data_IF_584371566540
#
_entry.id   IF_584371566540
#
_cell.length_a   1.000
_cell.length_b   1.000
_cell.length_c   1.000
_cell.angle_alpha   90.00
_cell.angle_beta   90.00
_cell.angle_gamma   90.00
#
_symmetry.space_group_name_H-M   'P 1'
#
loop_
_entity.id
_entity.type
_entity.pdbx_description
1 polymer ?
#
# COMPACT_ATOMS: atom_id res chain seq x y z
N UNK A 1 31.15 -4.11 -9.05
CA UNK A 1 29.99 -4.65 -8.66
C UNK A 1 28.34 -3.64 -8.01
N UNK A 2 29.26 -1.96 -8.83
CA UNK A 2 28.30 -1.05 -8.03
C UNK A 2 27.36 -0.82 -9.14
N UNK A 3 27.26 -1.22 -10.53
CA UNK A 3 26.01 -1.11 -11.63
C UNK A 3 25.47 -2.46 -11.61
N UNK A 4 25.16 -3.19 -10.76
CA UNK A 4 24.20 -4.38 -10.71
C UNK A 4 23.55 -3.79 -9.71
N UNK A 5 23.62 -3.60 -8.67
CA UNK A 5 22.81 -2.24 -7.85
C UNK A 5 22.15 -1.84 -8.17
N UNK A 6 22.89 -0.64 -8.72
CA UNK A 6 22.03 0.29 -9.63
C UNK A 6 21.11 0.00 -10.41
N UNK A 7 20.80 -1.01 -11.34
CA UNK A 7 19.92 -2.12 -12.41
C UNK A 7 18.94 -2.26 -11.31
N UNK A 8 19.05 -2.86 -10.40
CA UNK A 8 18.29 -3.22 -9.30
C UNK A 8 17.23 -2.58 -8.94
N UNK A 9 18.01 -1.10 -8.45
CA UNK A 9 17.34 0.08 -7.84
C UNK A 9 16.18 0.40 -8.81
N UNK A 10 16.48 0.71 -9.77
CA UNK A 10 15.84 1.70 -10.91
C UNK A 10 15.07 0.18 -11.27
N UNK A 11 14.90 -1.13 -10.95
CA UNK A 11 13.70 -1.62 -11.60
C UNK A 11 13.19 -2.26 -10.41
N UNK A 12 13.16 -1.20 -9.14
CA UNK A 12 12.36 -2.03 -7.59
C UNK A 12 11.61 -0.25 -7.85
N UNK A 13 11.81 1.27 -8.00
CA UNK A 13 11.47 2.45 -8.35
C UNK A 13 10.55 2.30 -9.80
N UNK A 14 11.62 1.66 -11.06
CA UNK A 14 10.47 1.71 -11.71
C UNK A 14 9.12 0.78 -11.46
N UNK A 15 9.05 -0.06 -11.09
CA UNK A 15 7.98 -1.51 -10.45
C UNK A 15 7.55 -0.61 -9.28
N UNK A 16 7.91 -0.18 -8.45
CA UNK A 16 7.31 0.47 -7.31
C UNK A 16 5.80 1.96 -8.45
N UNK A 17 6.37 2.45 -9.30
CA UNK A 17 6.04 3.77 -10.07
C UNK A 17 4.95 3.17 -11.23
N UNK A 18 5.71 2.21 -11.71
CA UNK A 18 4.49 1.60 -12.95
C UNK A 18 3.48 0.65 -12.47
N UNK A 19 3.84 -0.39 -12.02
CA UNK A 19 2.64 -1.26 -11.15
C UNK A 19 1.23 -0.18 -10.47
N UNK A 20 1.85 1.03 -10.21
CA UNK A 20 0.48 1.00 -9.31
C UNK A 20 0.23 2.46 -10.49
N UNK A 21 0.82 2.98 -11.46
CA UNK A 21 0.63 3.68 -12.30
C UNK A 21 -0.41 2.82 -13.48
N UNK A 22 -0.02 1.64 -13.78
CA UNK A 22 -0.79 0.95 -14.56
C UNK A 22 -1.69 0.26 -14.50
N UNK A 23 -1.59 -0.02 -12.72
CA UNK A 23 -3.07 -0.38 -12.45
C UNK A 23 -3.93 0.34 -11.97
N UNK A 24 -3.48 1.63 -11.28
CA UNK A 24 -4.46 2.91 -10.71
C UNK A 24 -4.53 4.02 -11.65
N UNK A 25 -4.02 3.70 -12.80
CA UNK A 25 -3.97 4.56 -14.21
C UNK A 25 -4.48 4.45 -15.44
N UNK A 26 -3.22 2.98 -15.79
CA UNK A 26 -3.82 2.86 -17.51
C UNK A 26 -4.85 2.03 -17.71
N UNK A 27 -5.42 1.07 -16.41
CA UNK A 27 -6.09 -0.23 -16.60
C UNK A 27 -7.19 1.35 -16.15
N UNK A 28 -7.94 1.32 -15.38
CA UNK A 28 -9.10 2.50 -15.44
C UNK A 28 -9.48 3.08 -16.50
N UNK A 29 -7.89 3.93 -16.56
CA UNK A 29 -8.51 4.50 -18.28
C UNK A 29 -8.77 4.00 -19.46
N UNK A 30 -8.26 2.87 -19.91
CA UNK A 30 -8.88 1.77 -20.75
C UNK A 30 -10.03 1.62 -20.98
N UNK A 31 -10.69 1.46 -19.33
CA UNK A 31 -11.78 1.02 -19.33
C UNK A 31 -12.91 2.16 -19.39
N UNK A 32 -12.59 3.20 -18.79
CA UNK A 32 -13.52 4.59 -18.37
C UNK A 32 -13.19 5.10 -19.78
N UNK A 33 -12.16 5.50 -20.48
CA UNK A 33 -12.15 6.34 -21.98
C UNK A 33 -11.68 7.87 -21.05
N UNK A 34 -11.87 7.87 -19.33
CA UNK A 34 -12.38 9.17 -18.96
C UNK A 34 -13.50 9.99 -19.97
N UNK A 35 -14.47 9.56 -19.82
CA UNK A 35 -15.70 9.36 -20.71
C UNK A 35 -16.91 9.08 -18.95
N UNK A 36 -17.00 10.84 -18.68
CA UNK A 36 -17.40 11.12 -17.31
C UNK A 36 -19.23 10.67 -17.90
N UNK A 37 -20.08 9.67 -16.77
CA UNK A 37 -21.18 9.55 -16.86
C UNK A 37 -22.23 10.10 -16.36
N UNK A 38 -23.01 10.45 -16.94
CA UNK A 38 -24.30 11.05 -16.72
C UNK A 38 -24.64 11.32 -15.77
N UNK A 39 -24.02 11.18 -14.12
CA UNK A 39 -24.08 11.28 -12.76
C UNK A 39 -23.83 12.62 -12.67
N UNK A 40 -25.01 13.47 -12.72
CA UNK A 40 -24.90 15.20 -12.39
C UNK A 40 -23.49 16.13 -12.30
N UNK A 41 -22.77 15.60 -13.14
CA UNK A 41 -21.37 16.11 -13.41
C UNK A 41 -20.74 16.63 -12.38
N UNK A 42 -18.71 17.30 -12.12
CA UNK A 42 -17.73 17.41 -11.41
C UNK A 42 -18.26 17.82 -9.81
N UNK A 43 -19.41 18.10 -9.89
CA UNK A 43 -20.16 18.35 -8.84
C UNK A 43 -20.71 17.36 -7.64
N UNK A 44 -20.98 16.76 -8.48
CA UNK A 44 -21.96 15.06 -7.59
C UNK A 44 -21.17 15.02 -6.06
N UNK A 45 -21.55 14.77 -4.96
CA UNK A 45 -21.26 14.09 -3.98
C UNK A 45 -20.26 12.68 -4.01
N UNK A 46 -20.38 12.14 -5.50
CA UNK A 46 -20.05 10.70 -5.28
C UNK A 46 -18.56 10.77 -6.06
N UNK A 47 -18.41 12.06 -6.75
CA UNK A 47 -17.27 12.38 -7.69
C UNK A 47 -16.10 12.73 -6.33
N UNK A 48 -17.02 13.40 -5.46
CA UNK A 48 -16.39 14.64 -4.68
C UNK A 48 -15.79 13.41 -3.22
N UNK A 49 -16.50 12.78 -3.08
CA UNK A 49 -15.71 11.14 -2.72
C UNK A 49 -14.66 10.46 -3.17
N UNK A 50 -14.70 10.33 -4.36
CA UNK A 50 -13.87 9.62 -4.92
C UNK A 50 -12.50 10.72 -5.38
N UNK A 51 -13.12 12.07 -5.50
CA UNK A 51 -11.79 12.30 -5.33
C UNK A 51 -10.60 12.52 -4.04
N UNK A 52 -11.56 12.65 -3.22
CA UNK A 52 -11.16 12.35 -1.87
C UNK A 52 -10.39 11.03 -1.84
N UNK A 53 -10.57 10.26 -1.98
CA UNK A 53 -10.41 8.55 -2.24
C UNK A 53 -8.83 8.73 -2.92
N UNK A 54 -9.18 8.90 -4.30
CA UNK A 54 -8.06 9.17 -4.87
C UNK A 54 -6.97 9.94 -4.35
N UNK A 55 -7.30 11.10 -3.92
CA UNK A 55 -5.95 12.28 -3.12
C UNK A 55 -5.44 11.37 -2.26
N UNK A 56 -6.06 10.62 -1.41
CA UNK A 56 -5.79 10.16 -0.12
C UNK A 56 -4.50 8.97 -0.44
N UNK A 57 -5.16 8.14 -1.36
CA UNK A 57 -4.24 6.94 -1.39
C UNK A 57 -3.19 7.19 -2.31
N UNK A 58 -3.26 8.47 -3.28
CA UNK A 58 -2.21 8.96 -3.56
C UNK A 58 -1.01 9.40 -2.39
N UNK A 59 -1.38 10.41 -1.43
CA UNK A 59 -0.99 10.76 -0.65
C UNK A 59 -0.01 9.51 0.25
N UNK A 60 -0.91 8.73 0.68
CA UNK A 60 -0.07 7.31 1.47
C UNK A 60 1.25 6.48 0.18
N UNK A 61 0.30 6.68 -1.03
CA UNK A 61 2.04 5.88 -2.18
C UNK A 61 2.81 6.67 -2.12
N UNK A 62 2.72 8.15 -1.96
CA UNK A 62 3.76 9.21 -1.85
C UNK A 62 4.75 9.39 -0.83
N UNK A 63 3.78 8.65 0.74
CA UNK A 63 4.29 8.81 1.94
C UNK A 63 5.53 7.38 2.07
N UNK A 64 5.23 6.50 1.21
CA UNK A 64 5.31 5.07 1.43
C UNK A 64 6.40 5.03 0.30
N UNK A 65 6.73 5.99 -0.60
CA UNK A 65 8.25 6.55 -1.77
C UNK A 65 8.97 7.18 -1.28
N UNK A 66 8.57 8.34 -0.50
CA UNK A 66 9.40 9.12 0.01
C UNK A 66 10.30 8.11 1.18
N UNK A 67 9.52 7.43 2.14
CA UNK A 67 10.30 6.51 2.97
C UNK A 67 11.28 5.34 2.70
N UNK A 68 10.75 4.74 1.49
CA UNK A 68 11.25 3.98 0.48
C UNK A 68 13.00 4.81 0.59
N UNK A 69 12.53 5.54 -0.59
CA UNK A 69 13.91 6.94 -1.10
C UNK A 69 14.75 7.01 0.27
N UNK A 70 14.27 7.14 1.49
CA UNK A 70 14.88 7.90 2.47
C UNK A 70 15.67 6.41 2.99
N UNK A 71 15.35 5.21 2.74
CA UNK A 71 15.72 4.09 3.87
C UNK A 71 16.95 4.05 2.69
N UNK A 72 17.22 4.50 1.74
CA UNK A 72 18.02 4.19 0.59
C UNK A 72 17.96 3.53 -0.55
N UNK A 73 16.45 3.30 -0.21
CA UNK A 73 15.08 2.38 -1.37
C UNK A 73 16.05 0.86 -1.06
N UNK A 74 16.22 0.11 0.11
CA UNK A 74 16.73 -0.94 -0.07
C UNK A 74 15.64 -1.50 0.42
N UNK A 75 14.71 -2.76 -0.20
CA UNK A 75 13.92 -3.28 0.42
C UNK A 75 14.18 -4.02 1.62
N UNK A 76 13.73 -3.56 3.14
CA UNK A 76 14.54 -3.85 4.37
C UNK A 76 16.19 -3.07 4.83
N UNK A 77 16.30 -2.48 5.39
CA UNK A 77 17.56 -2.31 6.00
C UNK A 77 18.29 -3.75 5.71
N UNK A 78 19.45 -4.04 5.09
CA UNK A 78 20.57 -4.33 4.63
C UNK A 78 20.85 -5.86 4.99
N UNK A 79 20.35 -5.88 6.49
CA UNK A 79 20.53 -6.75 7.51
C UNK A 79 18.63 -7.15 7.44
N UNK A 80 18.38 -8.69 7.77
CA UNK A 80 16.95 -9.04 8.07
C UNK A 80 17.53 -8.81 9.73
N UNK A 81 16.45 -7.42 10.08
CA UNK A 81 16.60 -7.22 11.41
C UNK A 81 15.81 -8.32 12.13
N UNK A 82 16.96 -8.41 13.59
CA UNK A 82 16.49 -9.53 14.64
C UNK A 82 15.02 -9.32 14.73
N UNK A 83 13.99 -7.83 14.71
CA UNK A 83 13.15 -7.85 15.20
C UNK A 83 12.38 -6.96 13.97
N UNK A 84 11.30 -7.26 13.89
CA UNK A 84 9.37 -6.46 13.02
C UNK A 84 9.91 -5.29 13.39
N UNK A 85 10.02 -4.18 12.74
CA UNK A 85 10.25 -2.96 12.75
C UNK A 85 8.72 -2.31 11.68
N UNK A 86 7.96 -1.93 12.89
CA UNK A 86 7.15 -1.21 12.38
C UNK A 86 6.75 0.15 12.51
N UNK A 87 6.76 0.76 11.19
CA UNK A 87 6.74 2.25 11.40
C UNK A 87 5.88 3.05 10.57
N UNK A 88 5.38 4.06 10.60
CA UNK A 88 4.76 5.05 9.70
C UNK A 88 3.24 4.29 9.76
N UNK A 89 3.27 4.54 8.22
CA UNK A 89 1.41 3.53 8.00
C UNK A 89 1.13 2.37 8.25
N UNK A 90 2.31 1.48 8.55
CA UNK A 90 1.77 0.21 8.78
C UNK A 90 1.57 0.35 10.70
N UNK A 91 2.10 1.04 10.75
CA UNK A 91 1.09 1.47 12.54
C UNK A 91 -0.30 1.29 12.91
N UNK A 92 -1.01 1.47 11.70
CA UNK A 92 -2.52 1.69 11.54
C UNK A 92 -3.40 0.66 10.46
N UNK A 93 -2.49 0.00 10.15
CA UNK A 93 -3.22 -1.03 8.90
C UNK A 93 -1.74 -1.62 8.14
N UNK A 94 -1.49 -3.34 8.24
CA UNK A 94 -0.59 -4.11 7.79
C UNK A 94 -0.31 -3.88 6.19
N UNK A 95 -1.25 -3.61 5.36
CA UNK A 95 -1.11 -3.49 3.94
C UNK A 95 -1.61 -1.73 3.62
N UNK A 96 -1.10 -0.87 3.92
CA UNK A 96 -1.10 0.15 3.38
C UNK A 96 -1.07 0.76 2.34
N UNK A 97 -0.05 0.18 1.42
CA UNK A 97 -0.02 0.46 -0.19
C UNK A 97 -1.13 -0.13 -0.59
N UNK A 98 -1.20 -1.51 -0.77
CA UNK A 98 -2.61 -1.95 -1.42
C UNK A 98 -3.60 -1.53 -0.72
N UNK A 99 -4.26 -1.28 0.52
CA UNK A 99 -5.37 -0.08 0.67
C UNK A 99 -5.76 1.11 -0.36
N UNK A 100 -4.56 2.09 -0.36
CA UNK A 100 -4.14 3.17 -0.99
C UNK A 100 -4.34 3.02 -2.64
N UNK A 101 -4.32 1.97 -3.36
CA UNK A 101 -4.34 1.17 -4.43
C UNK A 101 -5.67 0.90 -5.04
N UNK A 102 -6.17 0.35 -3.91
CA UNK A 102 -8.16 -0.67 -3.90
C UNK A 102 -8.36 0.95 -3.72
N UNK A 103 -8.21 2.01 -2.78
CA UNK A 103 -8.89 2.98 -2.43
C UNK A 103 -8.45 4.18 -3.93
N UNK A 104 -7.93 4.18 -5.06
CA UNK A 104 -7.62 4.90 -6.18
C UNK A 104 -8.35 4.47 -6.76
N UNK A 105 -8.63 2.85 -6.97
CA UNK A 105 -8.84 2.25 -7.97
C UNK A 105 -10.79 2.26 -7.87
N UNK A 106 -11.09 2.37 -6.44
CA UNK A 106 -12.09 2.49 -6.23
C UNK A 106 -13.02 4.27 -6.25
N UNK A 107 -12.28 4.64 -5.83
CA UNK A 107 -12.12 6.53 -6.21
C UNK A 107 -12.95 6.66 -7.56
N UNK A 108 -11.73 6.02 -8.28
CA UNK A 108 -11.67 6.13 -10.12
C UNK A 108 -13.51 5.80 -10.37
N UNK A 109 -13.88 4.73 -9.89
CA UNK A 109 -15.30 3.91 -9.98
C UNK A 109 -16.05 4.62 -9.62
N UNK A 110 -16.55 5.63 -8.55
CA UNK A 110 -17.42 6.09 -7.96
C UNK A 110 -17.23 7.32 -9.44
N UNK A 111 -16.06 8.46 -9.27
CA UNK A 111 -15.95 9.27 -10.14
C UNK A 111 -16.56 8.81 -11.30
N UNK A 112 -16.57 7.80 -12.16
CA UNK A 112 -16.89 7.55 -13.88
C UNK A 112 -18.09 6.82 -13.39
N UNK A 113 -18.32 6.10 -12.54
CA UNK A 113 -19.92 5.37 -12.14
C UNK A 113 -19.64 4.22 -13.28
N UNK A 114 -18.22 3.46 -12.91
CA UNK A 114 -18.19 2.51 -13.57
C UNK A 114 -18.21 1.39 -13.17
N UNK A 115 -18.78 0.12 -13.68
CA UNK A 115 -19.20 -0.93 -13.38
C UNK A 115 -17.97 -1.60 -13.64
N UNK A 116 -17.85 -1.61 -14.65
CA UNK A 116 -16.07 -2.12 -15.21
C UNK A 116 -15.00 -1.99 -14.17
N UNK A 117 -14.67 -0.80 -13.31
CA UNK A 117 -13.44 -0.25 -12.79
C UNK A 117 -14.24 -0.99 -11.39
N UNK A 118 -15.20 -0.88 -10.74
CA UNK A 118 -15.76 -1.75 -9.73
C UNK A 118 -15.60 -3.08 -9.49
N UNK A 119 -15.63 -3.92 -10.71
CA UNK A 119 -15.20 -5.29 -10.93
C UNK A 119 -13.98 -5.59 -11.02
N UNK A 120 -13.36 -4.43 -11.63
CA UNK A 120 -11.58 -4.54 -11.56
C UNK A 120 -11.00 -4.71 -10.57
N UNK A 121 -11.74 -3.47 -9.64
CA UNK A 121 -11.02 -3.50 -8.36
C UNK A 121 -11.54 -4.43 -7.26
N UNK A 122 -12.59 -5.40 -7.27
CA UNK A 122 -12.78 -6.44 -6.68
C UNK A 122 -12.11 -7.40 -7.54
N UNK A 123 -12.08 -7.36 -8.36
CA UNK A 123 -10.37 -8.91 -8.90
C UNK A 123 -9.47 -8.58 -8.50
N UNK A 124 -8.90 -6.63 -8.08
CA UNK A 124 -7.57 -6.46 -7.52
C UNK A 124 -7.66 -6.86 -5.89
N UNK A 125 -8.51 -6.77 -5.61
CA UNK A 125 -8.73 -7.12 -3.80
C UNK A 125 -8.82 -8.49 -3.40
N UNK A 126 -9.13 -8.99 -4.48
CA UNK A 126 -9.74 -10.56 -4.52
C UNK A 126 -7.53 -11.27 -4.59
N UNK A 127 -7.32 -10.73 -5.56
CA UNK A 127 -6.18 -11.66 -6.41
C UNK A 127 -4.96 -10.90 -4.93
N UNK A 128 -4.54 -9.31 -4.88
CA UNK A 128 -3.89 -9.01 -3.40
C UNK A 128 -4.42 -9.75 -1.98
N UNK A 129 -5.59 -9.79 -1.96
CA UNK A 129 -6.08 -10.69 -0.72
C UNK A 129 -5.63 -12.08 -0.47
N UNK A 130 -5.70 -12.64 -1.51
CA UNK A 130 -5.26 -13.96 -2.06
C UNK A 130 -3.46 -14.25 -1.49
N UNK A 131 -2.93 -13.36 -2.30
CA UNK A 131 -1.64 -12.93 -2.17
C UNK A 131 -1.17 -12.97 -1.06
N UNK A 132 -1.59 -11.84 0.24
CA UNK A 132 -1.05 -11.61 1.58
C UNK A 132 -0.92 -13.24 2.12
N UNK A 133 -2.35 -13.86 2.26
CA UNK A 133 -2.78 -14.45 3.02
C UNK A 133 -2.26 -15.78 2.89
N UNK A 134 -1.97 -15.94 1.26
CA UNK A 134 -1.08 -17.86 1.02
C UNK A 134 0.72 -17.09 1.05
N UNK A 135 1.10 -16.44 0.67
CA UNK A 135 2.26 -15.92 0.84
C UNK A 135 3.03 -15.52 2.03
N UNK A 136 2.29 -13.95 2.21
CA UNK A 136 2.98 -12.60 2.59
C UNK A 136 3.02 -13.48 4.06
N UNK A 137 1.86 -13.54 4.67
CA UNK A 137 1.09 -14.12 6.13
C UNK A 137 2.18 -15.04 6.62
N UNK A 138 2.43 -16.05 5.98
CA UNK A 138 3.22 -17.58 6.13
C UNK A 138 4.61 -16.86 6.45
N UNK A 139 5.03 -16.44 5.08
CA UNK A 139 6.81 -16.06 4.94
C UNK A 139 7.03 -14.59 6.38
N UNK A 140 6.21 -13.84 6.24
CA UNK A 140 6.56 -12.89 7.22
C UNK A 140 6.45 -13.69 8.92
N UNK A 141 5.59 -14.10 9.11
CA UNK A 141 4.94 -15.55 10.11
C UNK A 141 6.48 -16.74 10.65
N UNK A 142 6.87 -17.07 9.44
CA UNK A 142 8.44 -16.97 9.30
C UNK A 142 9.54 -16.68 9.41
N UNK A 143 9.61 -15.42 9.38
CA UNK A 143 10.93 -14.86 9.40
C UNK A 143 10.80 -14.24 10.68
N UNK A 144 9.71 -13.81 11.54
CA UNK A 144 9.54 -12.67 12.60
C UNK A 144 9.03 -13.32 13.56
N UNK A 145 8.32 -14.51 13.70
CA UNK A 145 8.05 -15.43 14.51
C UNK A 145 6.86 -15.12 15.36
N UNK A 146 7.01 -14.89 17.19
CA UNK A 146 6.04 -14.21 17.76
C UNK A 146 5.79 -12.78 17.66
N UNK A 147 6.73 -11.81 17.25
CA UNK A 147 6.75 -10.59 17.25
C UNK A 147 5.58 -10.23 15.58
N UNK A 148 5.93 -10.91 14.54
CA UNK A 148 4.61 -10.90 13.97
C UNK A 148 3.01 -11.24 14.27
N UNK A 149 3.15 -12.56 14.88
CA UNK A 149 1.93 -12.58 15.61
C UNK A 149 1.10 -11.43 16.28
N UNK A 150 2.22 -10.92 17.48
CA UNK A 150 1.50 -9.94 18.28
C UNK A 150 0.92 -8.76 17.61
N UNK A 151 2.07 -8.45 16.34
CA UNK A 151 1.67 -7.44 15.39
C UNK A 151 0.55 -7.88 14.93
N UNK A 152 0.10 -8.89 14.10
CA UNK A 152 -1.27 -9.23 13.41
C UNK A 152 -2.31 -9.10 14.08
N UNK A 153 -2.21 -9.41 15.53
CA UNK A 153 -3.14 -9.53 16.81
C UNK A 153 -4.12 -8.05 16.76
N UNK A 154 -2.95 -7.08 16.69
CA UNK A 154 -3.08 -5.53 17.24
C UNK A 154 -3.71 -4.78 15.91
N UNK A 155 -2.60 -4.94 14.43
CA UNK A 155 -2.98 -4.14 13.50
C UNK A 155 -3.84 -5.23 12.41
N UNK A 156 -4.90 -4.69 12.15
CA UNK A 156 -5.72 -5.50 11.19
C UNK A 156 -4.85 -4.82 9.62
N UNK A 157 -5.25 -6.13 8.57
CA UNK A 157 -5.18 -6.44 7.36
C UNK A 157 -5.32 -5.53 6.64
N UNK A 158 -6.53 -4.67 6.64
CA UNK A 158 -7.09 -3.67 5.42
C UNK A 158 -7.97 -2.65 5.88
N UNK A 159 -8.34 -2.86 6.99
CA UNK A 159 -8.92 -1.70 7.70
C UNK A 159 -8.41 -0.62 8.55
N UNK A 160 -7.58 0.61 8.51
CA UNK A 160 -7.01 1.33 8.98
C UNK A 160 -7.58 1.54 10.47
N UNK A 161 -6.74 1.64 11.73
CA UNK A 161 -7.43 2.03 13.11
C UNK A 161 -7.40 3.00 13.13
N UNK A 162 -8.05 3.86 13.97
CA UNK A 162 -7.53 5.40 14.42
C UNK A 162 -6.61 5.43 15.36
N UNK A 163 -5.88 4.70 16.29
CA UNK A 163 -5.27 4.98 17.09
C UNK A 163 -3.62 4.20 16.29
N UNK A 164 -2.36 4.45 16.37
CA UNK A 164 -1.66 4.31 16.02
C UNK A 164 -1.14 2.78 16.98
N UNK A 165 -0.64 1.87 16.49
CA UNK A 165 -0.32 1.14 17.46
C UNK A 165 1.14 1.23 17.95
N UNK A 166 1.71 1.33 19.11
CA UNK A 166 2.89 1.52 19.54
C UNK A 166 3.38 0.33 20.21
N UNK A 167 3.47 -0.90 19.30
CA UNK A 167 4.09 -2.05 19.75
C UNK A 167 5.28 -2.04 20.09
N UNK A 168 5.43 -2.50 21.58
CA UNK A 168 7.10 -2.68 22.75
C UNK A 168 7.93 -2.55 21.41
N UNK A 169 8.29 -1.02 21.87
CA UNK A 169 9.83 -1.26 21.47
C UNK A 169 10.24 -1.86 22.74
N UNK A 170 11.33 -3.01 22.02
CA UNK A 170 11.90 -3.22 22.35
C UNK A 170 13.29 -2.66 22.42
N UNK A 171 13.59 -1.18 23.52
CA UNK A 171 14.19 -0.60 23.33
C UNK A 171 15.24 -1.14 24.70
N UNK A 172 15.83 -1.96 24.38
CA UNK A 172 17.00 -2.27 25.34
C UNK A 172 18.23 -2.67 24.54
N UNK A 173 19.03 -0.97 24.35
CA UNK A 173 19.75 -0.89 24.27
C UNK A 173 20.11 0.33 24.46
N UNK A 174 21.41 0.50 25.26
CA UNK A 174 22.13 1.35 25.87
C UNK A 174 21.35 2.44 26.95
N UNK A 175 20.92 1.95 27.75
CA UNK A 175 20.81 2.62 29.50
C UNK A 175 21.93 1.93 30.51
N UNK A 176 23.08 1.20 29.88
CA UNK A 176 24.07 0.75 31.25
C UNK A 176 25.40 0.82 30.02
N UNK A 177 25.69 1.88 30.26
CA UNK A 177 27.28 2.29 29.62
C UNK A 177 28.05 3.24 30.61
#
# INVERSE_FOLDING_TARGET
>A
MQGVRVRAWVGTIVFLVVTPGVVAGLIPWSITRWQIPWTGGWASPLVIIGAVLVAGGIVVLLDAFVRFARADGTPAPPMPTKHLVVVGPYRYVRNPMYVAVLSIILGQALMFGSWGTLLYGALVLFLVASFVKLYEEPTLEGEYGDEYREYRRHVHAWVPRLRAWSGAATSKSSRDA
#
